data_IF_335712307763
#
_entry.id   IF_335712307763
#
_cell.length_a   1.000
_cell.length_b   1.000
_cell.length_c   1.000
_cell.angle_alpha   90.00
_cell.angle_beta   90.00
_cell.angle_gamma   90.00
#
_symmetry.space_group_name_H-M   'P 1'
#
loop_
_entity.id
_entity.type
_entity.pdbx_description
1 polymer ?
#
# COMPACT_ATOMS: atom_id res chain seq x y z
N UNK A 1 2.96 1.75 33.48
CA UNK A 1 2.55 2.31 31.89
C UNK A 1 3.39 1.81 30.85
N UNK A 2 2.82 1.01 29.93
CA UNK A 2 2.85 0.19 28.57
C UNK A 2 3.91 1.07 27.79
N UNK A 3 5.26 0.53 27.40
CA UNK A 3 5.78 1.25 26.60
C UNK A 3 5.56 1.14 25.51
N UNK A 4 5.61 1.87 24.52
CA UNK A 4 5.33 2.40 23.35
C UNK A 4 5.66 1.39 22.22
N UNK A 5 5.11 0.51 21.42
CA UNK A 5 5.52 -0.57 20.68
C UNK A 5 6.38 0.26 19.79
N UNK A 6 7.31 -0.01 19.58
CA UNK A 6 8.32 0.46 18.02
C UNK A 6 8.22 -0.53 16.92
N UNK A 7 8.00 0.54 15.79
CA UNK A 7 8.11 -0.14 14.50
C UNK A 7 9.24 -0.27 13.71
N UNK A 8 10.04 -0.95 13.88
CA UNK A 8 11.52 -1.18 13.91
C UNK A 8 11.26 -1.47 11.95
N UNK A 9 11.96 -0.66 11.29
CA UNK A 9 12.07 -0.93 10.02
C UNK A 9 13.34 -1.49 9.73
N UNK A 10 13.00 -2.74 9.24
CA UNK A 10 14.00 -3.77 8.92
C UNK A 10 14.96 -3.32 7.67
N UNK A 11 16.10 -2.49 7.60
CA UNK A 11 16.89 -2.09 7.01
C UNK A 11 17.76 -3.49 6.42
N UNK A 12 17.21 -4.09 5.63
CA UNK A 12 17.62 -5.31 4.45
C UNK A 12 18.95 -4.36 3.81
N UNK A 13 20.17 -4.63 4.23
CA UNK A 13 20.96 -4.01 3.48
C UNK A 13 21.18 -4.95 2.28
N UNK A 14 20.61 -4.75 0.97
CA UNK A 14 20.56 -5.34 -0.55
C UNK A 14 21.55 -5.26 -1.39
N UNK A 15 22.76 -5.24 -1.23
CA UNK A 15 23.57 -5.75 -2.08
C UNK A 15 22.62 -6.14 -3.72
N UNK A 16 22.72 -5.38 -4.57
CA UNK A 16 22.30 -5.38 -5.95
C UNK A 16 21.86 -6.82 -6.52
N UNK A 17 21.10 -7.60 -6.00
CA UNK A 17 20.65 -8.30 -7.05
C UNK A 17 20.04 -8.17 -8.17
N UNK A 18 20.50 -8.23 -8.91
CA UNK A 18 19.66 -7.81 -10.60
C UNK A 18 18.87 -8.84 -10.61
N UNK A 19 17.37 -8.68 -10.16
CA UNK A 19 16.89 -9.87 -10.88
C UNK A 19 16.07 -9.19 -12.13
N UNK A 20 16.59 -9.94 -13.14
CA UNK A 20 16.03 -10.12 -14.79
C UNK A 20 14.80 -10.70 -14.61
N UNK A 21 13.27 -10.11 -13.82
CA UNK A 21 12.11 -9.92 -14.37
C UNK A 21 11.85 -10.04 -16.25
N UNK A 22 11.96 -11.13 -16.81
CA UNK A 22 11.44 -11.03 -18.02
C UNK A 22 10.64 -10.26 -18.32
N UNK A 23 9.83 -9.45 -17.77
CA UNK A 23 8.60 -8.95 -18.15
C UNK A 23 8.74 -8.47 -19.68
N UNK A 24 7.69 -8.74 -20.58
CA UNK A 24 7.69 -8.62 -21.60
C UNK A 24 6.95 -7.29 -21.85
N UNK A 25 8.15 -6.01 -22.00
CA UNK A 25 7.17 -5.09 -22.62
C UNK A 25 6.48 -4.13 -21.67
N UNK A 26 6.96 -3.68 -20.80
CA UNK A 26 6.13 -2.39 -19.81
C UNK A 26 7.57 -1.54 -19.62
N UNK A 27 7.70 -0.97 -20.38
CA UNK A 27 8.42 1.03 -20.20
C UNK A 27 7.99 1.69 -19.45
N UNK A 28 8.10 0.93 -18.39
CA UNK A 28 8.11 2.05 -16.86
C UNK A 28 9.28 3.21 -17.54
N UNK A 29 8.66 4.59 -17.82
CA UNK A 29 9.35 5.65 -18.09
C UNK A 29 10.64 5.85 -17.79
N UNK A 30 11.78 5.77 -18.90
CA UNK A 30 13.03 5.85 -18.42
C UNK A 30 13.65 7.16 -17.80
N UNK A 31 13.01 7.19 -16.62
CA UNK A 31 13.74 8.73 -15.98
C UNK A 31 14.11 7.68 -13.86
N UNK A 32 14.40 7.49 -14.03
CA UNK A 32 15.13 6.85 -13.02
C UNK A 32 16.75 6.16 -13.34
N UNK A 33 17.45 6.69 -13.64
CA UNK A 33 18.79 7.04 -13.34
C UNK A 33 19.61 7.96 -12.32
N UNK A 34 18.96 8.69 -12.02
CA UNK A 34 19.88 9.32 -10.60
C UNK A 34 19.49 8.54 -9.31
N UNK A 35 20.69 7.44 -9.06
CA UNK A 35 21.48 6.91 -7.83
C UNK A 35 21.36 8.41 -6.54
N UNK A 36 19.60 8.55 -6.62
CA UNK A 36 20.20 9.73 -5.08
C UNK A 36 20.25 8.81 -4.11
N UNK A 37 21.20 7.88 -3.57
CA UNK A 37 21.39 7.59 -2.19
C UNK A 37 20.58 8.67 -1.14
N UNK A 38 19.36 8.68 -1.29
CA UNK A 38 18.44 8.58 -0.13
C UNK A 38 19.13 8.22 1.31
N UNK A 39 20.02 8.87 2.13
CA UNK A 39 20.39 8.68 3.16
C UNK A 39 18.78 8.83 4.40
N UNK A 40 18.09 8.06 4.21
CA UNK A 40 17.09 7.71 5.05
C UNK A 40 17.56 8.17 6.87
N UNK A 41 17.35 9.59 6.63
CA UNK A 41 18.04 9.79 8.66
C UNK A 41 16.80 8.90 9.23
N UNK A 42 16.82 7.96 9.91
CA UNK A 42 16.48 7.28 10.61
C UNK A 42 15.96 8.21 11.86
N UNK A 43 15.46 8.70 11.60
CA UNK A 43 13.79 9.22 12.60
C UNK A 43 13.24 8.16 13.03
N UNK A 44 13.36 7.69 14.20
CA UNK A 44 12.08 6.95 14.91
C UNK A 44 10.28 7.81 14.83
N UNK A 45 10.31 6.99 13.67
CA UNK A 45 8.36 7.36 13.67
C UNK A 45 7.85 6.99 14.88
N UNK A 46 7.45 7.45 15.85
CA UNK A 46 6.90 6.83 17.48
C UNK A 46 5.09 7.51 16.56
N UNK A 47 4.69 5.88 16.82
CA UNK A 47 3.00 5.85 16.44
C UNK A 47 2.43 5.52 17.85
N UNK A 48 1.27 6.29 17.83
CA UNK A 48 0.22 5.88 19.07
C UNK A 48 0.01 4.54 19.05
N UNK A 49 -0.39 4.21 20.25
CA UNK A 49 -0.77 2.51 20.75
C UNK A 49 -1.85 1.87 19.48
N UNK A 50 -2.65 3.09 19.74
CA UNK A 50 -3.75 2.88 18.63
C UNK A 50 -3.50 2.49 16.81
N UNK A 51 -2.79 3.08 16.85
CA UNK A 51 -2.41 3.57 15.37
C UNK A 51 -1.57 2.15 15.40
N UNK A 52 -0.47 1.65 15.68
CA UNK A 52 0.31 0.34 16.19
C UNK A 52 -0.42 -1.07 15.96
N UNK A 53 -1.87 -1.15 16.62
CA UNK A 53 -2.60 -2.06 16.58
C UNK A 53 -3.66 -2.31 14.92
N UNK A 54 -3.80 -1.09 14.61
CA UNK A 54 -4.58 -1.45 12.88
C UNK A 54 -2.97 -1.99 12.30
N UNK A 55 -1.88 -1.75 12.56
CA UNK A 55 -0.75 -2.53 11.44
C UNK A 55 -0.83 -3.98 12.22
N UNK A 56 -1.41 -4.19 13.38
CA UNK A 56 -0.91 -5.58 13.57
C UNK A 56 -1.40 -7.00 13.14
N UNK A 57 -1.18 -7.51 11.99
CA UNK A 57 -2.00 -8.63 11.36
C UNK A 57 -1.12 -10.06 12.11
N UNK A 58 -2.12 -11.14 12.04
CA UNK A 58 -1.84 -11.99 12.18
C UNK A 58 -1.23 -13.07 10.95
N UNK A 59 -0.11 -13.21 10.58
CA UNK A 59 0.47 -13.67 9.60
C UNK A 59 0.67 -15.47 9.80
N UNK A 60 0.11 -16.46 8.80
CA UNK A 60 0.37 -17.59 8.62
C UNK A 60 1.36 -17.99 8.08
N UNK A 61 1.43 -19.47 8.13
CA UNK A 61 3.13 -19.66 8.26
C UNK A 61 3.85 -19.78 6.66
N UNK A 62 2.57 -19.83 5.65
CA UNK A 62 2.60 -19.38 4.22
C UNK A 62 2.31 -18.00 3.44
N UNK A 63 2.13 -16.81 4.92
CA UNK A 63 2.12 -16.05 4.50
C UNK A 63 2.97 -14.83 4.50
N UNK A 64 3.01 -13.41 3.91
CA UNK A 64 4.37 -12.49 4.23
C UNK A 64 3.58 -11.19 4.61
N UNK A 65 3.98 -10.48 5.51
CA UNK A 65 3.61 -9.34 5.71
C UNK A 65 4.71 -8.32 5.63
N UNK A 66 4.31 -7.22 5.22
CA UNK A 66 5.20 -5.72 5.13
C UNK A 66 4.38 -4.73 5.67
N UNK A 67 5.32 -3.19 5.93
CA UNK A 67 5.24 -1.58 6.31
C UNK A 67 5.73 -0.93 5.15
N UNK A 68 5.31 -0.25 4.50
CA UNK A 68 5.20 1.06 3.75
C UNK A 68 4.68 2.68 4.53
N UNK A 69 5.60 2.97 4.64
CA UNK A 69 5.49 4.56 5.03
C UNK A 69 6.31 5.50 4.39
N UNK A 70 5.43 6.34 4.44
CA UNK A 70 5.15 7.08 3.00
C UNK A 70 4.83 9.04 3.76
N UNK A 71 6.02 10.11 3.49
CA UNK A 71 5.66 11.34 4.04
C UNK A 71 4.76 11.95 2.98
N UNK A 72 4.23 12.96 3.16
CA UNK A 72 3.97 13.84 2.15
C UNK A 72 3.37 15.09 2.23
N UNK A 73 3.68 15.88 2.03
CA UNK A 73 3.55 17.39 2.29
C UNK A 73 2.53 17.91 2.18
N UNK A 74 1.36 17.47 2.70
CA UNK A 74 0.31 18.00 2.20
C UNK A 74 -0.51 17.39 3.73
N UNK A 75 -1.80 18.56 3.74
CA UNK A 75 -2.90 18.05 5.23
C UNK A 75 -3.39 16.56 5.59
N UNK A 76 -3.21 16.12 6.46
CA UNK A 76 -4.21 14.63 6.26
C UNK A 76 -5.54 14.92 5.62
N UNK A 77 -6.41 16.05 6.31
CA UNK A 77 -7.61 16.27 5.53
C UNK A 77 -7.55 15.99 3.84
N UNK A 78 -6.80 16.89 3.36
CA UNK A 78 -5.89 16.74 1.58
C UNK A 78 -6.25 15.08 1.16
N UNK A 79 -5.00 14.30 1.95
CA UNK A 79 -4.39 13.10 1.65
C UNK A 79 -5.37 12.14 1.88
N UNK A 80 -6.25 12.36 2.79
CA UNK A 80 -7.81 11.40 3.14
C UNK A 80 -8.66 12.00 2.27
N UNK A 81 -8.87 12.76 1.80
CA UNK A 81 -10.06 12.88 0.28
C UNK A 81 -9.49 11.75 -0.51
N UNK A 82 -8.33 11.91 -1.01
CA UNK A 82 -7.91 10.45 -2.35
C UNK A 82 -7.98 9.80 -1.66
N UNK A 83 -7.65 9.17 -0.17
CA UNK A 83 -7.35 7.62 -0.33
C UNK A 83 -8.93 7.21 0.64
N UNK A 84 -10.16 7.73 0.58
CA UNK A 84 -11.01 7.64 1.19
C UNK A 84 -11.92 6.94 -0.08
N UNK A 85 -11.47 7.40 -1.09
CA UNK A 85 -12.60 6.74 -1.84
C UNK A 85 -12.28 5.77 -3.01
N UNK A 86 -12.47 4.49 -1.97
CA UNK A 86 -12.88 3.24 -2.36
C UNK A 86 -13.59 3.13 -3.94
N UNK A 87 -14.46 3.53 -4.26
CA UNK A 87 -15.08 3.82 -5.22
C UNK A 87 -14.63 3.90 -6.63
N UNK A 88 -12.95 4.92 -5.92
CA UNK A 88 -12.15 5.77 -7.19
C UNK A 88 -10.30 5.32 -7.16
N UNK A 89 -9.91 3.87 -6.77
CA UNK A 89 -8.86 3.90 -6.47
C UNK A 89 -8.05 4.10 -7.69
N UNK A 90 -8.82 4.23 -8.70
CA UNK A 90 -7.28 4.85 -10.02
C UNK A 90 -6.86 6.12 -9.44
N UNK A 91 -7.81 7.11 -9.13
CA UNK A 91 -7.24 8.19 -8.82
C UNK A 91 -5.93 8.43 -8.46
N UNK A 92 -4.92 7.21 -7.58
CA UNK A 92 -3.55 7.23 -7.57
C UNK A 92 -3.18 6.07 -7.29
N UNK A 93 -3.97 5.03 -7.90
CA UNK A 93 -3.18 3.76 -7.82
C UNK A 93 -3.21 3.23 -9.60
N UNK A 94 -1.32 3.69 -9.81
CA UNK A 94 -1.31 4.09 -11.55
C UNK A 94 -1.88 2.67 -12.03
N UNK A 95 -1.76 1.70 -11.49
CA UNK A 95 -1.72 -0.01 -11.55
C UNK A 95 -3.12 -0.17 -12.27
N UNK A 96 -4.13 0.73 -11.38
CA UNK A 96 -5.78 0.42 -11.93
C UNK A 96 -5.71 0.77 -13.57
N UNK A 97 -6.48 0.61 -13.93
CA UNK A 97 -7.23 0.76 -15.46
C UNK A 97 -8.56 1.26 -15.07
N UNK A 98 -9.67 0.94 -14.79
CA UNK A 98 -10.82 0.75 -14.07
C UNK A 98 -11.32 0.11 -12.72
N UNK A 99 -12.05 1.00 -11.94
CA UNK A 99 -13.04 0.26 -11.32
C UNK A 99 -15.04 0.45 -11.39
N UNK A 100 -15.25 -0.65 -11.10
CA UNK A 100 -16.85 -0.40 -10.74
C UNK A 100 -17.09 -1.37 -9.25
N UNK A 101 -18.06 -0.54 -8.82
CA UNK A 101 -18.95 -0.88 -7.59
C UNK A 101 -19.59 -2.13 -8.06
N UNK A 102 -19.25 -3.45 -7.63
CA UNK A 102 -20.40 -4.40 -7.82
C UNK A 102 -21.25 -4.87 -7.14
N UNK A 103 -21.14 -4.12 -5.54
CA UNK A 103 -21.95 -4.36 -4.56
C UNK A 103 -21.68 -3.24 -3.74
N UNK A 104 -23.05 -2.68 -3.30
CA UNK A 104 -23.01 -1.44 -2.02
C UNK A 104 -23.10 -0.35 -2.49
N UNK A 105 -22.86 0.45 -1.76
CA UNK A 105 -22.79 1.89 -2.32
C UNK A 105 -20.98 2.36 -2.48
N UNK A 106 -19.97 1.38 -2.74
CA UNK A 106 -18.83 1.79 -2.54
C UNK A 106 -17.97 3.59 -1.48
N UNK A 107 -19.05 2.80 -0.63
CA UNK A 107 -18.61 4.17 1.42
C UNK A 107 -18.56 3.52 2.03
N UNK A 108 -19.61 2.48 2.00
CA UNK A 108 -19.57 1.58 3.56
C UNK A 108 -19.20 0.00 3.41
N UNK A 109 -18.57 0.04 4.77
CA UNK A 109 -18.16 -1.68 5.11
C UNK A 109 -19.00 -2.58 4.46
N UNK A 110 -18.03 -3.53 3.90
CA UNK A 110 -19.06 -4.84 2.89
C UNK A 110 -19.14 -4.42 1.74
N UNK A 111 -18.68 -3.03 1.12
CA UNK A 111 -18.65 -3.03 0.22
C UNK A 111 -17.90 -3.86 -1.14
N UNK A 112 -18.46 -4.48 -2.31
CA UNK A 112 -17.40 -4.71 -3.38
C UNK A 112 -17.08 -3.68 -4.21
N UNK A 113 -15.86 -3.94 -4.93
CA UNK A 113 -15.19 -3.19 -6.18
C UNK A 113 -14.60 -4.56 -6.90
N UNK A 114 -15.06 -4.04 -8.21
CA UNK A 114 -14.41 -4.85 -8.94
C UNK A 114 -13.03 -3.87 -9.57
N UNK A 115 -12.19 -4.47 -9.48
CA UNK A 115 -10.95 -3.92 -10.24
C UNK A 115 -10.24 -4.53 -11.33
N UNK A 116 -9.78 -3.51 -12.52
CA UNK A 116 -9.11 -4.09 -13.54
C UNK A 116 -7.72 -3.39 -13.87
N UNK A 117 -6.72 -4.31 -13.76
CA UNK A 117 -5.41 -3.85 -14.20
C UNK A 117 -5.04 -3.29 -15.12
N UNK A 118 -3.68 -2.48 -15.72
CA UNK A 118 -3.37 -2.71 -16.67
C UNK A 118 -2.77 -3.75 -17.66
N UNK A 119 -2.12 -3.48 -18.33
CA UNK A 119 -1.90 -4.54 -19.23
C UNK A 119 -0.55 -4.60 -18.68
N UNK A 120 0.43 -6.03 -18.84
CA UNK A 120 1.71 -6.26 -18.70
C UNK A 120 2.11 -6.74 -17.33
N UNK A 121 0.92 -6.66 -16.18
CA UNK A 121 1.18 -7.07 -15.04
C UNK A 121 0.58 -8.75 -14.64
N UNK A 122 1.17 -9.39 -13.36
CA UNK A 122 0.60 -11.00 -13.43
C UNK A 122 -0.25 -11.13 -13.41
N UNK A 123 -1.36 -10.29 -13.47
CA UNK A 123 -2.83 -10.08 -12.89
C UNK A 123 -3.54 -9.65 -13.53
N UNK A 124 -5.05 -9.70 -13.61
CA UNK A 124 -5.99 -9.14 -14.88
C UNK A 124 -7.00 -8.13 -14.02
N UNK A 125 -7.20 -8.41 -12.84
CA UNK A 125 -8.43 -8.21 -12.14
C UNK A 125 -8.24 -8.78 -10.66
N UNK A 126 -8.90 -7.75 -9.78
CA UNK A 126 -9.46 -8.26 -8.30
C UNK A 126 -10.97 -7.65 -8.43
N UNK A 127 -11.47 -8.86 -7.38
CA UNK A 127 -12.65 -8.32 -6.40
C UNK A 127 -12.21 -7.81 -4.97
N UNK A 128 -12.59 -6.49 -4.69
CA UNK A 128 -11.95 -6.22 -3.12
C UNK A 128 -13.47 -5.91 -2.13
N UNK A 129 -13.02 -6.27 -1.41
CA UNK A 129 -14.31 -5.61 -0.11
C UNK A 129 -13.19 -4.59 0.80
N UNK A 130 -14.49 -3.68 0.94
CA UNK A 130 -13.84 -2.94 2.19
C UNK A 130 -14.22 -3.34 3.23
N UNK A 131 -13.17 -3.44 3.91
CA UNK A 131 -13.37 -4.29 5.70
C UNK A 131 -13.27 -2.84 6.80
N UNK A 132 -12.93 -1.90 6.69
CA UNK A 132 -12.71 -0.73 7.85
C UNK A 132 -12.84 0.84 6.82
N UNK A 133 -13.52 1.82 6.94
CA UNK A 133 -13.45 3.06 6.43
C UNK A 133 -13.75 3.97 7.83
N UNK A 134 -12.84 4.60 8.75
CA UNK A 134 -12.84 5.18 9.78
C UNK A 134 -12.48 6.75 9.55
N UNK A 135 -13.83 7.44 9.07
CA UNK A 135 -13.65 8.77 9.19
C UNK A 135 -12.76 9.90 10.11
N UNK A 136 -12.95 9.37 11.31
CA UNK A 136 -12.33 10.30 12.36
C UNK A 136 -10.51 9.68 12.62
N UNK A 137 -10.56 8.64 12.78
CA UNK A 137 -9.04 8.10 12.91
C UNK A 137 -8.44 8.21 11.24
N UNK A 138 -9.18 8.12 9.94
CA UNK A 138 -8.37 7.92 9.05
C UNK A 138 -7.86 6.90 8.60
N UNK A 139 -8.76 5.71 8.82
CA UNK A 139 -7.95 4.28 8.54
C UNK A 139 -8.60 4.45 7.50
N UNK A 140 -8.25 3.08 6.37
CA UNK A 140 -9.27 2.81 5.36
C UNK A 140 -8.59 0.74 5.08
N UNK A 141 -9.16 0.01 5.32
CA UNK A 141 -8.83 -1.26 5.50
C UNK A 141 -9.59 -1.97 3.86
N UNK A 142 -8.74 -2.50 3.44
CA UNK A 142 -9.50 -3.91 2.62
C UNK A 142 -8.88 -5.13 2.22
N UNK A 143 -9.79 -6.27 1.64
CA UNK A 143 -9.60 -7.61 1.73
C UNK A 143 -9.70 -7.98 -0.14
N UNK A 144 -8.89 -8.20 -0.58
CA UNK A 144 -8.69 -9.04 -2.33
C UNK A 144 -9.72 -10.13 -1.69
N UNK A 145 -10.90 -11.05 -2.13
CA UNK A 145 -12.20 -11.77 -1.95
C UNK A 145 -12.31 -12.66 -3.51
N UNK A 146 -11.83 -12.40 -4.42
CA UNK A 146 -11.63 -12.35 -5.83
C UNK A 146 -10.78 -11.90 -7.19
N UNK A 147 -11.11 -12.80 -8.38
CA UNK A 147 -10.45 -11.98 -9.24
C UNK A 147 -9.39 -13.02 -9.79
N UNK A 148 -8.32 -12.55 -11.18
CA UNK A 148 -7.43 -13.07 -11.93
C UNK A 148 -6.54 -12.49 -11.33
N UNK A 149 -5.52 -13.07 -10.09
CA UNK A 149 -4.41 -12.43 -9.70
C UNK A 149 -3.66 -13.32 -8.91
N UNK A 150 -2.04 -12.96 -8.45
CA UNK A 150 -1.15 -14.04 -7.59
C UNK A 150 -1.85 -13.41 -6.09
N UNK A 151 -2.07 -12.32 -5.54
CA UNK A 151 -2.06 -11.79 -4.50
C UNK A 151 -3.45 -12.38 -3.50
N UNK A 152 -3.23 -14.02 -3.84
CA UNK A 152 -4.21 -14.72 -3.08
C UNK A 152 -4.36 -13.82 -1.07
N UNK A 153 -5.58 -13.89 -0.64
CA UNK A 153 -5.60 -13.34 0.74
C UNK A 153 -4.79 -12.81 1.26
N UNK A 154 -4.61 -11.34 0.06
CA UNK A 154 -4.35 -10.38 0.15
C UNK A 154 -5.32 -9.02 1.38
N UNK A 155 -5.13 -8.76 2.27
CA UNK A 155 -5.34 -7.70 3.33
C UNK A 155 -4.56 -6.65 3.21
N UNK A 156 -5.07 -5.40 3.52
CA UNK A 156 -4.61 -4.34 3.63
C UNK A 156 -5.08 -3.28 4.87
N UNK A 157 -4.20 -1.95 5.16
CA UNK A 157 -4.48 -1.48 6.39
C UNK A 157 -3.60 -0.12 5.86
N UNK A 158 -4.50 1.40 5.87
CA UNK A 158 -3.76 2.29 5.63
C UNK A 158 -4.66 3.30 6.50
N UNK A 159 -3.34 3.76 7.67
CA UNK A 159 -3.95 5.05 8.19
C UNK A 159 -2.68 6.14 7.88
N UNK A 160 -3.35 7.47 8.24
CA UNK A 160 -2.81 8.77 7.95
C UNK A 160 -2.62 9.36 9.32
N UNK A 161 -1.49 10.41 9.16
CA UNK A 161 -1.45 10.91 10.79
C UNK A 161 -0.73 12.36 10.10
N UNK A 162 -0.58 13.43 11.46
CA UNK A 162 -0.47 14.41 11.09
C UNK A 162 1.27 14.38 11.65
N UNK A 163 1.95 15.03 10.73
CA UNK A 163 3.85 14.90 11.09
C UNK A 163 4.29 15.77 11.80
N UNK A 164 3.11 16.75 12.30
CA UNK A 164 3.26 17.79 13.07
C UNK A 164 3.75 19.02 12.23
N UNK A 165 4.42 19.06 11.63
CA UNK A 165 4.41 20.04 10.24
C UNK A 165 3.45 20.80 8.97
N UNK A 166 2.16 20.08 9.34
CA UNK A 166 1.37 20.38 8.57
C UNK A 166 1.13 19.40 7.39
N UNK A 167 2.17 18.31 7.67
CA UNK A 167 2.11 17.38 6.38
C UNK A 167 1.60 15.93 6.85
N UNK A 168 1.51 15.43 5.88
CA UNK A 168 1.24 13.80 5.74
C UNK A 168 2.01 12.50 6.89
N UNK A 169 1.48 11.45 7.75
CA UNK A 169 2.50 10.46 7.53
C UNK A 169 1.23 9.20 7.20
N UNK A 170 1.73 8.79 5.75
CA UNK A 170 0.81 7.40 5.95
C UNK A 170 1.38 6.11 5.75
N UNK A 171 1.18 5.27 6.30
CA UNK A 171 1.56 4.10 6.74
C UNK A 171 0.67 3.11 5.75
N UNK A 172 1.17 1.94 5.60
CA UNK A 172 0.33 1.11 4.57
C UNK A 172 0.45 -0.06 5.15
N UNK A 173 -0.10 -0.96 5.69
CA UNK A 173 0.54 -2.50 5.62
C UNK A 173 -0.15 -3.11 5.21
N UNK A 174 0.38 -4.72 5.09
CA UNK A 174 -0.69 -5.49 3.86
C UNK A 174 -0.14 -6.84 4.74
N UNK A 175 -0.81 -7.83 4.57
CA UNK A 175 -0.54 -9.36 4.60
C UNK A 175 -0.98 -9.83 3.32
N UNK A 176 0.03 -11.15 2.77
CA UNK A 176 -0.43 -11.95 1.74
C UNK A 176 0.08 -13.29 1.55
N UNK A 177 -0.68 -14.04 0.97
CA UNK A 177 -0.31 -15.48 0.44
C UNK A 177 0.79 -15.82 -0.05
N UNK A 178 2.20 -16.41 0.22
CA UNK A 178 3.53 -16.43 -0.80
C UNK A 178 3.15 -17.64 -1.87
N UNK A 179 3.06 -17.16 -3.25
CA UNK A 179 2.72 -17.74 -4.25
C UNK A 179 3.38 -18.90 -4.21
N UNK A 180 3.00 -19.96 -4.61
CA UNK A 180 3.94 -21.40 -4.61
C UNK A 180 5.08 -21.37 -5.99
N UNK A 181 6.61 -21.57 -5.45
CA UNK A 181 7.67 -21.23 -6.05
C UNK A 181 8.21 -19.86 -5.88
N UNK A 182 7.37 -19.19 -4.95
CA UNK A 182 8.49 -18.11 -4.25
C UNK A 182 8.63 -17.89 -3.24
N UNK A 183 9.57 -17.29 -2.78
CA UNK A 183 10.62 -16.92 -1.20
C UNK A 183 9.04 -15.69 -0.36
N UNK A 184 8.94 -15.67 0.68
CA UNK A 184 8.49 -14.76 1.51
C UNK A 184 8.85 -13.15 0.98
N UNK A 185 10.38 -12.95 0.48
CA UNK A 185 11.17 -11.67 0.32
C UNK A 185 10.66 -11.54 -1.07
N UNK A 186 10.88 -12.40 -2.14
CA UNK A 186 10.87 -11.97 -3.58
C UNK A 186 8.86 -11.43 -3.43
N UNK A 187 7.75 -12.16 -2.46
CA UNK A 187 6.51 -11.92 -2.46
C UNK A 187 6.58 -10.48 -1.65
N UNK A 188 6.70 -9.97 -1.25
CA UNK A 188 6.91 -8.43 -0.16
C UNK A 188 7.91 -8.11 -0.92
N UNK A 189 9.07 -8.08 -1.30
CA UNK A 189 9.70 -7.03 -2.74
C UNK A 189 8.83 -6.82 -3.84
N UNK A 190 7.79 -7.73 -4.22
CA UNK A 190 7.01 -7.30 -5.25
C UNK A 190 5.94 -6.41 -4.87
N UNK A 191 5.03 -6.68 -3.85
CA UNK A 191 4.26 -5.99 -3.34
C UNK A 191 4.50 -4.97 -2.68
N UNK A 192 5.77 -4.67 -2.17
CA UNK A 192 5.89 -3.24 -1.39
C UNK A 192 6.61 -2.43 -2.98
N UNK A 193 7.16 -2.91 -3.80
CA UNK A 193 7.37 -2.11 -5.13
C UNK A 193 5.51 -1.41 -5.67
N UNK A 194 4.58 -2.35 -5.97
CA UNK A 194 3.16 -1.40 -5.72
C UNK A 194 3.11 -0.79 -5.10
N UNK A 195 2.94 -0.64 -3.57
CA UNK A 195 2.37 0.32 -2.28
C UNK A 195 2.93 1.22 -2.56
N UNK A 196 4.61 1.26 -2.86
CA UNK A 196 5.58 2.39 -2.93
C UNK A 196 5.14 2.87 -4.31
N UNK A 197 4.81 2.62 -5.21
CA UNK A 197 4.44 3.34 -6.55
C UNK A 197 3.25 4.10 -6.53
N UNK A 198 1.95 3.63 -5.79
CA UNK A 198 0.90 3.69 -5.42
C UNK A 198 1.00 5.03 -4.14
N UNK A 199 2.06 5.07 -3.44
CA UNK A 199 2.16 6.05 -2.06
C UNK A 199 2.92 7.25 -2.76
N UNK A 200 3.71 6.88 -3.62
CA UNK A 200 4.54 7.77 -4.10
C UNK A 200 3.56 8.77 -5.55
N UNK A 201 2.64 8.38 -5.63
CA UNK A 201 1.86 8.87 -6.89
C UNK A 201 0.50 9.64 -6.07
N UNK A 202 0.12 9.54 -4.76
CA UNK A 202 -0.67 10.19 -3.90
C UNK A 202 0.13 11.45 -3.08
N UNK A 203 1.35 11.07 -3.13
CA UNK A 203 1.92 12.08 -2.80
C UNK A 203 2.14 13.12 -3.71
N UNK A 204 2.77 12.79 -5.30
CA UNK A 204 2.40 14.01 -6.16
C UNK A 204 1.09 14.44 -6.58
N UNK A 205 -0.11 13.84 -6.25
CA UNK A 205 -1.44 14.10 -6.34
C UNK A 205 -1.96 14.95 -5.23
N UNK A 206 -1.88 14.78 -3.86
CA UNK A 206 -2.07 15.69 -2.60
C UNK A 206 -1.12 16.32 -2.92
N UNK A 207 0.18 16.68 -3.07
CA UNK A 207 0.68 17.64 -3.03
C UNK A 207 0.07 19.30 -4.28
N UNK A 208 -0.67 18.68 -4.84
CA UNK A 208 -1.10 19.61 -5.56
C UNK A 208 -2.44 20.05 -5.91
N UNK A 209 -2.95 19.25 -4.81
CA UNK A 209 -4.78 19.83 -4.05
C UNK A 209 -4.38 21.29 -3.59
#
# INVERSE_FOLDING_TARGET
MPSPIQLQRFNTNTETASVNFIANGVNCPKQIQQTRRYALSTEKITVSDTVANHHTHVVGPHQCYSVVIQTINASVSTVWSVVRRFDNPQGYKNFVKSCNVVAGDGIRVGALREVRLVSGLPAVSSTERLDILDEERHVISFSVVGGVHRCRNYRSVTTLHGDGNGGTVVIESYVVDVPCGNTKEETCSFVDTIVRCNLQSLAQIAEKL
#
